data_IF_903969725171
#
_entry.id   IF_903969725171
#
_cell.length_a   1.000
_cell.length_b   1.000
_cell.length_c   1.000
_cell.angle_alpha   90.00
_cell.angle_beta   90.00
_cell.angle_gamma   90.00
#
_symmetry.space_group_name_H-M   'P 1'
#
loop_
_entity.id
_entity.type
_entity.pdbx_description
1 polymer ?
#
# COMPACT_ATOMS: atom_id res chain seq x y z
N UNK A 1 12.43 -76.24 -22.55
CA UNK A 1 11.75 -74.64 -23.08
C UNK A 1 11.01 -74.40 -22.13
N UNK A 2 11.26 -73.72 -21.13
CA UNK A 2 10.81 -73.12 -19.64
C UNK A 2 10.63 -71.87 -19.92
N UNK A 3 9.99 -70.91 -20.17
CA UNK A 3 9.77 -69.47 -19.85
C UNK A 3 9.38 -69.06 -18.75
N UNK A 4 10.30 -68.62 -18.00
CA UNK A 4 10.51 -67.67 -16.36
C UNK A 4 9.34 -66.62 -16.17
N UNK A 5 8.20 -66.44 -15.95
CA UNK A 5 7.41 -65.13 -15.90
C UNK A 5 7.71 -64.11 -14.67
N UNK A 6 8.31 -63.29 -14.69
CA UNK A 6 8.54 -62.21 -13.59
C UNK A 6 7.04 -61.66 -13.33
N UNK A 7 6.37 -61.79 -12.27
CA UNK A 7 5.91 -61.30 -11.78
C UNK A 7 6.34 -60.90 -10.27
N UNK A 8 6.54 -59.30 -10.76
CA UNK A 8 6.54 -58.39 -10.06
C UNK A 8 5.61 -57.19 -9.15
N UNK A 9 4.83 -57.80 -7.93
CA UNK A 9 3.77 -56.95 -7.19
C UNK A 9 4.34 -55.58 -6.35
N UNK A 10 4.55 -54.60 -7.03
CA UNK A 10 4.72 -53.25 -6.31
C UNK A 10 3.86 -53.38 -4.95
N UNK A 11 4.29 -52.66 -4.11
CA UNK A 11 3.72 -52.46 -3.03
C UNK A 11 2.64 -51.70 -3.06
N UNK A 12 1.62 -51.24 -2.17
CA UNK A 12 0.24 -50.33 -2.19
C UNK A 12 1.28 -48.90 -1.90
N UNK A 13 1.45 -48.23 -3.16
CA UNK A 13 1.71 -46.43 -2.33
C UNK A 13 0.10 -45.21 -2.27
N UNK A 14 0.09 -44.89 -0.77
CA UNK A 14 -0.64 -44.23 -1.13
C UNK A 14 -0.61 -42.98 -1.61
N UNK A 15 -1.52 -42.45 -2.30
CA UNK A 15 -1.69 -41.00 -2.92
C UNK A 15 -0.56 -39.60 -1.92
N UNK A 16 0.14 -39.24 -2.26
CA UNK A 16 0.37 -38.03 -1.16
C UNK A 16 -0.53 -36.75 -1.71
N UNK A 17 -1.11 -36.11 -1.29
CA UNK A 17 -1.87 -34.97 -1.17
C UNK A 17 -0.43 -33.60 -1.44
N UNK A 18 -0.74 -33.71 -2.84
CA UNK A 18 0.14 -32.31 -3.56
C UNK A 18 -0.59 -31.46 -3.81
N UNK A 19 -1.69 -30.35 -3.15
CA UNK A 19 -2.09 -29.75 -3.21
C UNK A 19 -0.95 -28.76 -3.93
N UNK A 20 -1.45 -28.39 -5.21
CA UNK A 20 -0.52 -27.76 -6.01
C UNK A 20 -1.36 -25.37 -5.91
N UNK A 21 -0.36 -25.17 -5.38
CA UNK A 21 -0.94 -23.95 -4.77
C UNK A 21 0.19 -23.16 -5.76
N UNK A 22 -0.19 -23.06 -6.91
CA UNK A 22 0.13 -21.54 -7.89
C UNK A 22 0.54 -20.34 -7.15
N UNK A 23 1.42 -19.49 -7.31
CA UNK A 23 1.40 -18.33 -7.01
C UNK A 23 0.93 -17.20 -6.06
N UNK A 24 1.50 -16.53 -5.34
CA UNK A 24 2.45 -15.41 -5.86
C UNK A 24 4.01 -14.92 -4.69
N UNK A 25 5.18 -14.90 -5.04
CA UNK A 25 5.97 -14.22 -4.66
C UNK A 25 5.76 -13.34 -5.06
N UNK A 26 5.04 -12.41 -3.38
CA UNK A 26 5.68 -11.02 -3.64
C UNK A 26 6.79 -9.76 -3.68
N UNK A 27 7.53 -9.99 -4.55
CA UNK A 27 8.81 -9.91 -5.03
C UNK A 27 9.44 -8.77 -4.51
N UNK A 28 10.64 -8.22 -3.73
CA UNK A 28 10.72 -7.02 -3.15
C UNK A 28 11.28 -6.25 -4.30
N UNK A 29 10.26 -5.46 -4.87
CA UNK A 29 10.66 -4.78 -6.33
C UNK A 29 11.55 -3.84 -6.00
N UNK A 30 12.56 -4.38 -6.56
CA UNK A 30 14.03 -3.64 -7.00
C UNK A 30 14.34 -3.74 -8.40
N UNK A 31 13.40 -2.87 -8.84
CA UNK A 31 13.29 -2.86 -10.77
C UNK A 31 14.00 -1.51 -10.65
N UNK A 32 15.23 -1.90 -11.50
CA UNK A 32 15.67 -0.42 -12.19
C UNK A 32 14.95 -0.24 -13.23
N UNK A 33 14.47 1.34 -12.57
CA UNK A 33 13.16 1.52 -13.65
C UNK A 33 13.37 3.00 -14.53
N UNK A 34 13.86 2.85 -16.28
CA UNK A 34 13.34 3.84 -16.63
C UNK A 34 12.79 5.50 -16.07
N UNK A 35 13.48 6.50 -17.04
CA UNK A 35 13.47 7.89 -15.89
C UNK A 35 12.23 8.23 -16.06
N UNK A 36 10.90 7.90 -16.98
CA UNK A 36 9.16 8.23 -17.26
C UNK A 36 8.74 8.12 -15.74
N UNK A 37 9.67 8.41 -14.79
CA UNK A 37 8.44 8.88 -13.70
C UNK A 37 7.46 8.23 -13.10
N UNK A 38 7.58 6.65 -12.78
CA UNK A 38 6.47 5.82 -12.47
C UNK A 38 5.69 6.47 -11.23
N UNK A 39 4.78 7.48 -11.13
CA UNK A 39 4.60 7.59 -9.99
C UNK A 39 4.04 6.52 -9.00
N UNK A 40 5.29 6.39 -8.02
CA UNK A 40 5.05 5.73 -6.67
C UNK A 40 3.98 5.52 -6.12
N UNK A 41 2.69 5.00 -5.88
CA UNK A 41 1.73 4.88 -5.31
C UNK A 41 1.73 4.43 -3.41
N UNK A 42 1.54 5.66 -2.88
CA UNK A 42 1.95 5.52 -1.17
C UNK A 42 0.52 4.67 -0.78
N UNK A 43 0.91 3.61 -0.17
CA UNK A 43 -0.40 3.03 0.41
C UNK A 43 -0.40 3.93 2.04
N UNK A 44 -1.64 3.84 1.54
CA UNK A 44 -1.87 5.07 3.14
C UNK A 44 -2.32 4.38 4.56
N UNK A 45 -1.64 4.52 5.85
CA UNK A 45 -2.57 3.76 6.59
C UNK A 45 -3.01 4.55 7.85
N UNK A 46 -3.55 4.02 9.05
CA UNK A 46 -4.10 4.69 9.70
C UNK A 46 -3.13 5.77 10.45
N UNK A 47 -1.74 5.52 11.02
CA UNK A 47 -0.90 5.76 11.24
C UNK A 47 -0.50 7.49 10.56
N UNK A 48 -0.24 7.48 9.41
CA UNK A 48 0.34 8.06 8.30
C UNK A 48 -1.04 9.39 8.08
N UNK A 49 -2.27 8.69 8.15
CA UNK A 49 -3.68 9.48 8.05
C UNK A 49 -3.70 10.59 9.26
N UNK A 50 -3.16 10.03 10.46
CA UNK A 50 -3.55 11.05 12.03
C UNK A 50 -2.69 11.86 11.84
N UNK A 51 -1.40 11.21 11.21
CA UNK A 51 -0.11 12.29 11.38
C UNK A 51 -0.71 13.72 10.56
N UNK A 52 -1.04 12.95 9.25
CA UNK A 52 -1.04 14.38 8.49
C UNK A 52 -2.31 14.85 9.11
N UNK A 53 -3.82 14.38 8.91
CA UNK A 53 -4.89 15.11 9.39
C UNK A 53 -4.85 16.11 10.91
N UNK A 54 -4.22 15.83 12.12
CA UNK A 54 -3.20 16.08 13.03
C UNK A 54 -2.61 17.51 12.67
N UNK A 55 -1.48 17.34 11.57
CA UNK A 55 -1.31 18.46 11.31
C UNK A 55 -1.98 19.60 10.42
N UNK A 56 -2.66 18.94 9.68
CA UNK A 56 -3.64 19.86 8.83
C UNK A 56 -4.96 20.66 9.63
N UNK A 57 -5.28 19.91 10.97
CA UNK A 57 -6.03 20.55 11.79
C UNK A 57 -5.72 21.76 12.71
N UNK A 58 -4.17 21.38 13.04
CA UNK A 58 -3.14 22.58 13.99
C UNK A 58 -3.38 23.64 12.52
N UNK A 59 -3.16 23.56 11.87
CA UNK A 59 -2.89 25.18 11.13
C UNK A 59 -4.06 25.64 10.90
N UNK A 60 -5.11 25.37 10.75
CA UNK A 60 -6.15 25.54 10.78
C UNK A 60 -6.80 26.29 12.48
N UNK A 61 -6.54 25.36 13.63
CA UNK A 61 -6.71 26.22 14.31
C UNK A 61 -6.14 27.30 14.73
N UNK A 62 -4.40 27.11 14.60
CA UNK A 62 -3.57 28.56 13.91
C UNK A 62 -3.82 29.77 13.78
N UNK A 63 -5.22 29.64 12.91
CA UNK A 63 -5.76 30.72 11.96
C UNK A 63 -5.16 30.55 10.78
N UNK A 64 -4.18 29.95 10.16
CA UNK A 64 -3.99 30.14 8.59
C UNK A 64 -5.06 29.72 7.88
N UNK A 65 -5.64 30.74 7.47
CA UNK A 65 -7.00 30.80 6.35
C UNK A 65 -6.31 29.34 5.01
N UNK A 66 -7.03 28.74 4.45
CA UNK A 66 -7.48 27.84 3.57
C UNK A 66 -7.64 29.02 2.59
N UNK A 67 -7.34 28.21 0.98
CA UNK A 67 -7.15 28.89 -0.44
C UNK A 67 -9.01 28.37 -0.30
N UNK A 68 -9.12 29.34 -1.58
CA UNK A 68 -10.74 28.96 -2.21
C UNK A 68 -10.72 27.49 -2.43
N UNK A 69 -9.32 26.89 -2.49
CA UNK A 69 -8.93 25.52 -3.27
C UNK A 69 -8.39 24.43 -2.28
N UNK A 70 -8.71 24.45 -0.92
CA UNK A 70 -8.41 23.90 0.06
C UNK A 70 -7.71 24.03 1.03
N UNK A 71 -6.47 23.03 1.30
CA UNK A 71 -5.26 23.42 1.83
C UNK A 71 -3.84 24.22 1.16
N UNK A 72 -3.43 24.86 1.13
CA UNK A 72 -2.49 25.51 0.65
C UNK A 72 -0.83 25.03 0.67
N UNK A 73 -0.17 25.22 0.29
CA UNK A 73 1.07 24.76 0.17
C UNK A 73 1.48 24.81 1.02
N UNK A 74 1.99 25.41 1.58
CA UNK A 74 2.54 25.26 3.05
C UNK A 74 1.42 24.49 4.19
N UNK A 75 0.00 24.31 4.48
CA UNK A 75 -0.62 23.61 4.81
C UNK A 75 0.27 22.47 4.46
N UNK A 76 0.19 21.57 3.56
CA UNK A 76 0.65 20.58 2.70
C UNK A 76 2.24 20.38 3.19
N UNK A 77 2.80 21.31 2.89
CA UNK A 77 4.01 21.04 3.75
C UNK A 77 4.36 20.75 4.98
N UNK A 78 3.47 21.39 5.61
CA UNK A 78 3.79 20.78 7.53
C UNK A 78 2.82 19.59 7.73
N UNK A 79 2.02 18.93 6.78
CA UNK A 79 1.43 17.68 6.56
C UNK A 79 2.38 16.68 6.59
N UNK A 80 3.70 17.07 5.27
CA UNK A 80 4.56 16.24 4.74
C UNK A 80 5.16 16.12 6.08
N UNK A 81 6.10 17.09 6.27
CA UNK A 81 6.80 17.63 7.62
C UNK A 81 6.04 16.24 8.57
N UNK A 82 5.03 16.46 8.84
CA UNK A 82 4.67 15.42 10.07
C UNK A 82 4.18 13.79 9.73
N UNK A 83 3.99 13.68 8.66
CA UNK A 83 4.15 12.10 8.25
C UNK A 83 5.23 11.87 8.31
N UNK A 84 6.53 12.40 7.45
CA UNK A 84 7.88 12.54 7.52
C UNK A 84 8.20 11.92 8.76
N UNK A 85 8.10 12.72 10.35
CA UNK A 85 8.64 13.30 11.03
C UNK A 85 8.51 11.59 11.69
N UNK A 86 6.65 11.57 12.14
CA UNK A 86 5.84 10.43 12.42
C UNK A 86 6.07 9.35 12.20
N UNK A 87 6.17 8.99 10.85
CA UNK A 87 6.32 7.83 10.37
C UNK A 87 7.51 7.26 9.61
N UNK A 88 8.44 8.59 9.62
CA UNK A 88 10.03 7.69 8.89
C UNK A 88 9.62 7.87 7.32
N UNK A 89 8.56 8.09 6.85
CA UNK A 89 8.12 8.04 4.92
C UNK A 89 8.43 9.31 4.11
N UNK A 90 8.74 9.51 2.95
CA UNK A 90 8.55 10.73 2.53
C UNK A 90 7.83 10.48 1.53
N UNK A 91 6.34 11.38 1.88
CA UNK A 91 5.81 11.78 0.75
C UNK A 91 5.84 12.92 0.09
N UNK A 92 5.01 13.11 -1.03
CA UNK A 92 5.16 13.96 -1.51
C UNK A 92 3.37 14.87 -1.76
N UNK A 93 3.27 16.35 -2.17
CA UNK A 93 2.46 16.96 -2.33
C UNK A 93 1.20 16.43 -3.03
N UNK A 94 1.49 15.95 -3.94
CA UNK A 94 0.67 14.99 -4.61
C UNK A 94 0.15 13.61 -3.91
N UNK A 95 0.63 12.93 -2.99
CA UNK A 95 0.15 12.01 -2.61
C UNK A 95 -0.96 12.09 -0.74
N UNK A 96 -0.52 13.70 -0.99
CA UNK A 96 -1.60 14.09 0.31
C UNK A 96 -2.64 14.19 -0.38
N UNK A 97 -2.78 15.33 -1.56
CA UNK A 97 -3.85 15.60 -1.94
C UNK A 97 -4.36 14.91 -2.69
N UNK A 98 -3.98 13.77 -3.12
CA UNK A 98 -4.86 12.46 -3.32
C UNK A 98 -5.47 11.56 -2.35
N UNK A 99 -4.58 11.63 -1.55
CA UNK A 99 -5.08 10.66 -0.04
C UNK A 99 -6.71 11.55 0.64
N UNK A 100 -6.09 13.14 0.60
CA UNK A 100 -7.21 14.20 1.30
C UNK A 100 -8.63 13.99 0.33
N UNK A 101 -8.65 13.30 -0.90
CA UNK A 101 -9.33 13.63 -2.08
C UNK A 101 -10.43 11.93 -1.51
N UNK A 102 -9.62 11.13 -1.32
CA UNK A 102 -10.18 10.00 -0.92
C UNK A 102 -11.00 10.05 0.45
N UNK A 103 -10.26 10.17 1.38
CA UNK A 103 -10.52 10.69 2.79
C UNK A 103 -12.20 11.61 2.84
N UNK A 104 -12.09 12.59 1.94
CA UNK A 104 -13.67 13.26 1.71
C UNK A 104 -14.77 12.11 1.19
N UNK A 105 -14.15 11.54 0.39
CA UNK A 105 -15.29 10.44 -0.10
C UNK A 105 -15.59 9.23 0.86
N UNK A 106 -14.57 8.81 1.52
CA UNK A 106 -14.91 7.81 2.63
C UNK A 106 -15.41 7.96 3.73
N UNK A 107 -15.56 9.67 4.28
CA UNK A 107 -16.17 10.37 5.24
C UNK A 107 -17.63 10.53 4.46
N UNK A 108 -17.75 10.84 3.53
CA UNK A 108 -19.14 10.79 2.90
C UNK A 108 -20.06 9.87 2.67
N UNK A 109 -19.63 8.66 2.37
CA UNK A 109 -20.30 7.46 2.17
C UNK A 109 -20.55 6.77 3.22
N UNK A 110 -19.63 7.15 4.61
CA UNK A 110 -20.02 7.06 5.87
C UNK A 110 -21.17 7.47 6.84
N UNK A 111 -21.30 9.01 6.21
CA UNK A 111 -22.00 9.93 6.74
C UNK A 111 -23.61 10.04 6.40
N UNK A 112 -23.88 9.06 5.44
CA UNK A 112 -24.60 8.86 4.58
C UNK A 112 -25.80 8.10 5.68
#
# INVERSE_FOLDING_TARGET
>A
MAHQRHNTAAPFQVPRPTTATNIDDNDTNRTQGDPSTKIRQVRWNDDMDGFMIIALVNQVLAGHKRSDNGFTSFQISKSIESVKDGCGIVVLDKNVRARLKTLKREYAEISQ
#
